data_IF_264681007908
#
_entry.id   IF_264681007908
#
_cell.length_a   1.000
_cell.length_b   1.000
_cell.length_c   1.000
_cell.angle_alpha   90.00
_cell.angle_beta   90.00
_cell.angle_gamma   90.00
#
_symmetry.space_group_name_H-M   'P 1'
#
loop_
_entity.id
_entity.type
_entity.pdbx_description
1 polymer ?
#
# COMPACT_ATOMS: atom_id res chain seq x y z
N UNK A 1 13.46 0.79 -10.58
CA UNK A 1 12.17 1.10 -11.14
C UNK A 1 12.43 -0.90 -12.57
N UNK A 2 13.73 -1.07 -12.84
CA UNK A 2 13.74 -2.23 -13.58
C UNK A 2 12.48 -4.02 -12.76
N UNK A 3 13.24 -3.47 -11.68
CA UNK A 3 12.48 -4.63 -11.01
C UNK A 3 11.13 -4.85 -10.80
N UNK A 4 10.30 -3.62 -11.03
CA UNK A 4 8.95 -3.42 -11.36
C UNK A 4 8.84 -3.91 -12.88
N UNK A 5 9.44 -4.25 -14.02
CA UNK A 5 9.09 -4.65 -14.82
C UNK A 5 9.04 -5.94 -15.04
N UNK A 6 7.93 -6.25 -15.72
CA UNK A 6 7.92 -7.42 -16.12
C UNK A 6 8.87 -8.53 -16.79
N UNK A 7 9.59 -9.67 -16.98
CA UNK A 7 10.17 -10.50 -18.04
C UNK A 7 9.91 -10.00 -19.48
N UNK A 8 8.71 -9.83 -19.97
CA UNK A 8 7.74 -9.81 -20.84
C UNK A 8 6.64 -9.06 -20.98
N UNK A 9 6.83 -8.13 -21.95
CA UNK A 9 5.55 -6.92 -22.04
C UNK A 9 3.96 -7.56 -22.17
N UNK A 10 3.31 -6.83 -21.41
CA UNK A 10 1.35 -7.38 -21.37
C UNK A 10 1.25 -6.79 -22.99
N UNK A 11 -0.07 -7.42 -23.54
CA UNK A 11 -0.61 -7.13 -24.56
C UNK A 11 -0.67 -5.60 -25.47
N UNK A 12 -0.92 -4.77 -24.35
CA UNK A 12 -0.82 -2.86 -24.92
C UNK A 12 0.36 -2.95 -24.92
N UNK A 13 1.06 -3.09 -23.52
CA UNK A 13 2.30 -2.93 -23.85
C UNK A 13 3.28 -3.02 -24.71
N UNK A 14 3.31 -4.23 -25.05
CA UNK A 14 3.50 -5.05 -26.48
C UNK A 14 3.11 -3.94 -27.61
N UNK A 15 2.04 -3.46 -27.89
CA UNK A 15 1.84 -3.27 -29.12
C UNK A 15 2.03 -2.00 -28.83
N UNK A 16 2.46 -0.97 -27.78
CA UNK A 16 3.17 0.07 -27.77
C UNK A 16 4.77 0.06 -28.28
N UNK A 17 5.11 -0.48 -27.85
CA UNK A 17 7.11 -1.28 -28.28
C UNK A 17 6.77 -1.59 -29.76
N UNK A 18 6.45 -2.17 -30.08
CA UNK A 18 5.72 -2.74 -31.46
C UNK A 18 5.70 -1.33 -32.44
N UNK A 19 5.04 -0.36 -32.23
CA UNK A 19 4.63 0.85 -32.66
C UNK A 19 5.83 1.93 -33.43
N UNK A 20 6.28 1.61 -31.90
CA UNK A 20 7.65 2.72 -31.13
C UNK A 20 8.57 1.74 -32.41
N UNK A 21 9.08 0.74 -32.37
CA UNK A 21 10.23 0.50 -33.25
C UNK A 21 9.83 0.02 -34.43
N UNK A 22 8.17 -0.14 -35.42
CA UNK A 22 8.11 0.17 -36.44
C UNK A 22 8.03 1.61 -36.79
N UNK A 23 8.30 2.77 -36.34
CA UNK A 23 8.08 4.16 -36.88
C UNK A 23 9.28 4.36 -36.35
N UNK A 24 10.14 3.75 -35.58
CA UNK A 24 11.91 4.19 -35.44
C UNK A 24 12.61 3.37 -36.80
N UNK A 25 12.34 2.69 -37.30
CA UNK A 25 12.44 1.50 -38.71
C UNK A 25 12.12 2.19 -39.57
N UNK A 26 11.23 2.85 -40.34
CA UNK A 26 10.87 3.82 -40.94
C UNK A 26 11.41 4.69 -41.06
N UNK A 27 11.62 5.75 -40.06
CA UNK A 27 12.42 6.47 -40.11
C UNK A 27 14.13 6.63 -40.09
N UNK A 28 14.62 5.50 -39.90
CA UNK A 28 15.84 5.59 -40.07
C UNK A 28 16.01 4.71 -41.27
N UNK A 29 14.85 4.42 -42.18
CA UNK A 29 15.43 3.82 -43.44
C UNK A 29 15.18 4.92 -44.28
N UNK A 30 14.20 6.11 -43.96
CA UNK A 30 13.72 6.79 -44.79
C UNK A 30 15.51 7.97 -44.62
N UNK A 31 15.75 8.25 -43.46
CA UNK A 31 16.47 9.58 -43.17
C UNK A 31 18.23 8.94 -43.36
N UNK A 32 18.56 7.52 -43.61
CA UNK A 32 19.57 6.79 -43.54
C UNK A 32 20.12 5.72 -44.80
N UNK A 33 18.70 5.12 -45.09
CA UNK A 33 19.20 4.49 -45.73
C UNK A 33 18.23 4.23 -46.94
N UNK A 34 17.22 5.25 -47.29
CA UNK A 34 16.36 5.32 -48.19
C UNK A 34 17.00 5.15 -49.74
N UNK A 35 18.77 5.25 -50.08
CA UNK A 35 18.55 4.72 -51.20
C UNK A 35 19.41 3.25 -51.21
N UNK A 36 19.05 2.61 -50.28
CA UNK A 36 19.26 0.96 -50.12
C UNK A 36 18.40 -0.45 -50.80
N UNK A 37 18.47 -1.11 -50.93
CA UNK A 37 17.36 -2.17 -51.87
C UNK A 37 16.46 -2.69 -50.82
N UNK A 38 16.88 -2.76 -50.02
CA UNK A 38 16.31 -3.92 -48.85
C UNK A 38 15.47 -3.47 -47.69
N UNK A 39 15.16 -2.04 -48.39
CA UNK A 39 13.92 -1.55 -47.33
C UNK A 39 13.97 -1.29 -46.07
N UNK A 40 12.67 -0.75 -45.06
CA UNK A 40 12.69 -0.43 -43.86
C UNK A 40 13.09 -1.88 -43.21
N UNK A 41 12.30 -3.19 -43.94
CA UNK A 41 12.94 -4.73 -43.08
C UNK A 41 14.17 -4.88 -42.94
N UNK A 42 14.99 -4.60 -44.25
CA UNK A 42 16.50 -4.77 -44.01
C UNK A 42 17.07 -4.33 -42.44
N UNK A 43 16.92 -2.83 -42.57
CA UNK A 43 16.95 -2.21 -40.87
C UNK A 43 16.81 -2.42 -39.74
N UNK A 44 15.66 -3.17 -39.98
CA UNK A 44 15.47 -4.18 -38.36
C UNK A 44 14.22 -5.15 -39.09
N UNK A 45 14.67 -6.68 -39.36
CA UNK A 45 13.99 -7.53 -39.55
C UNK A 45 12.90 -7.70 -38.81
N UNK A 46 11.18 -8.72 -38.98
CA UNK A 46 10.34 -8.46 -38.58
C UNK A 46 10.17 -9.55 -37.62
N UNK A 47 11.20 -10.47 -37.11
CA UNK A 47 11.25 -11.84 -36.04
C UNK A 47 12.06 -10.72 -35.10
N UNK A 48 12.91 -10.32 -35.39
CA UNK A 48 14.29 -9.11 -34.57
C UNK A 48 12.78 -8.02 -33.71
N UNK A 49 12.03 -7.13 -34.45
CA UNK A 49 11.44 -6.31 -34.30
C UNK A 49 10.50 -7.06 -32.55
N UNK A 50 9.41 -7.95 -33.47
CA UNK A 50 8.89 -9.10 -32.90
C UNK A 50 9.35 -9.60 -30.75
N UNK A 51 10.69 -9.63 -31.34
CA UNK A 51 11.70 -10.32 -30.26
C UNK A 51 11.63 -9.05 -29.17
N UNK A 52 12.38 -8.02 -29.86
CA UNK A 52 12.62 -6.76 -28.82
C UNK A 52 11.63 -6.32 -28.76
N UNK A 53 10.28 -6.17 -29.37
CA UNK A 53 8.98 -5.44 -28.55
C UNK A 53 8.73 -6.48 -27.14
N UNK A 54 8.89 -7.98 -27.70
CA UNK A 54 8.41 -9.07 -26.52
C UNK A 54 9.31 -8.80 -25.14
N UNK A 55 10.57 -8.44 -25.28
CA UNK A 55 11.20 -8.73 -24.25
C UNK A 55 11.44 -7.61 -23.22
N UNK A 56 11.56 -7.43 -22.35
CA UNK A 56 12.31 -6.03 -21.13
C UNK A 56 12.99 -6.64 -20.63
N UNK A 57 14.46 -7.80 -20.84
CA UNK A 57 15.41 -8.13 -20.63
C UNK A 57 16.97 -7.37 -21.30
N UNK A 58 16.55 -7.29 -22.65
CA UNK A 58 17.46 -6.39 -23.07
C UNK A 58 17.97 -5.14 -22.55
N UNK A 59 19.25 -4.78 -21.66
CA UNK A 59 19.59 -3.79 -21.07
C UNK A 59 20.84 -3.10 -21.50
N UNK A 60 21.32 -4.03 -22.16
CA UNK A 60 22.94 -3.25 -22.92
C UNK A 60 23.13 -4.28 -24.03
N UNK A 61 24.27 -3.44 -24.63
CA UNK A 61 24.70 -4.34 -26.13
C UNK A 61 24.87 -5.46 -26.32
N UNK A 62 25.36 -5.95 -25.36
CA UNK A 62 25.94 -7.12 -25.13
C UNK A 62 24.57 -8.64 -24.87
N UNK A 63 23.51 -8.15 -24.93
CA UNK A 63 22.25 -8.69 -24.87
C UNK A 63 21.82 -8.64 -25.94
N UNK A 64 22.13 -7.72 -26.72
CA UNK A 64 21.89 -7.65 -28.62
C UNK A 64 22.55 -9.36 -28.94
N UNK A 65 23.94 -9.38 -28.82
CA UNK A 65 24.75 -10.19 -29.33
C UNK A 65 23.78 -11.18 -29.80
N UNK A 66 23.17 -12.05 -28.66
CA UNK A 66 22.57 -12.85 -29.76
C UNK A 66 21.39 -13.08 -29.93
N UNK A 67 21.09 -11.72 -30.75
CA UNK A 67 20.11 -11.54 -31.36
C UNK A 67 20.17 -11.61 -33.09
N UNK A 68 20.24 -12.40 -33.92
CA UNK A 68 20.52 -11.91 -35.47
C UNK A 68 20.22 -10.67 -36.54
N UNK A 69 20.95 -9.56 -35.55
CA UNK A 69 20.45 -8.15 -36.33
C UNK A 69 21.72 -7.31 -36.63
N UNK A 70 22.14 -7.69 -38.07
CA UNK A 70 23.13 -7.27 -38.29
C UNK A 70 23.27 -5.57 -37.88
N UNK A 71 22.50 -4.78 -38.28
CA UNK A 71 22.56 -3.11 -37.35
C UNK A 71 22.33 -2.92 -35.90
N UNK A 72 22.49 -3.94 -35.31
CA UNK A 72 22.65 -4.18 -33.90
C UNK A 72 23.94 -3.35 -33.49
N UNK A 73 25.32 -3.06 -34.00
CA UNK A 73 26.31 -2.55 -33.66
C UNK A 73 26.36 -1.16 -34.15
N UNK A 74 25.29 -0.41 -34.83
CA UNK A 74 24.66 1.09 -35.19
C UNK A 74 24.01 1.72 -34.36
N UNK A 75 22.58 0.77 -34.66
CA UNK A 75 21.76 1.26 -34.32
C UNK A 75 21.15 0.49 -32.93
N UNK A 76 21.65 -0.70 -32.19
CA UNK A 76 21.26 -1.31 -30.95
C UNK A 76 21.24 -0.32 -29.61
N UNK A 77 21.99 0.36 -29.75
CA UNK A 77 22.28 1.36 -28.09
C UNK A 77 20.94 2.28 -28.52
N UNK A 78 20.19 2.89 -29.66
CA UNK A 78 19.42 3.56 -29.93
C UNK A 78 18.31 3.20 -29.40
N UNK A 79 17.95 1.63 -30.11
CA UNK A 79 17.10 1.18 -30.20
C UNK A 79 16.40 0.99 -28.57
N UNK A 80 17.18 0.50 -27.77
CA UNK A 80 17.23 -0.01 -26.36
C UNK A 80 17.26 0.99 -25.60
N UNK A 81 17.74 2.45 -25.86
CA UNK A 81 17.27 3.88 -24.74
C UNK A 81 15.65 3.83 -25.35
N UNK A 82 15.16 3.83 -26.45
CA UNK A 82 13.40 3.66 -27.14
C UNK A 82 13.05 2.91 -25.82
N UNK A 83 13.63 1.74 -26.04
CA UNK A 83 12.52 0.73 -25.21
C UNK A 83 12.73 0.73 -23.55
N UNK A 84 13.92 1.50 -23.37
CA UNK A 84 14.02 1.84 -21.54
C UNK A 84 13.23 2.95 -20.99
N UNK A 85 12.81 4.17 -22.17
CA UNK A 85 12.36 5.26 -21.72
C UNK A 85 10.28 4.66 -21.63
N UNK A 86 10.37 3.96 -22.65
CA UNK A 86 9.06 3.06 -22.26
C UNK A 86 8.55 2.13 -21.23
N UNK A 87 9.94 1.29 -20.56
CA UNK A 87 9.81 -0.13 -19.86
C UNK A 87 9.95 1.22 -18.43
N UNK A 88 10.89 2.24 -18.46
CA UNK A 88 10.55 2.96 -17.28
C UNK A 88 9.93 3.83 -17.07
N UNK A 89 8.53 4.46 -17.93
CA UNK A 89 7.74 5.08 -18.29
C UNK A 89 6.68 3.92 -17.30
N UNK A 90 6.32 2.89 -18.02
CA UNK A 90 5.30 1.89 -17.54
C UNK A 90 5.37 1.59 -15.74
N UNK A 91 6.77 1.15 -15.49
CA UNK A 91 7.34 1.15 -14.19
C UNK A 91 7.17 2.15 -13.31
N UNK A 92 7.33 3.26 -13.49
CA UNK A 92 6.84 4.13 -12.55
C UNK A 92 5.38 4.36 -12.61
N UNK A 93 4.85 4.26 -13.23
CA UNK A 93 2.79 3.89 -13.18
C UNK A 93 2.62 2.78 -12.09
N UNK A 94 3.54 2.12 -12.41
CA UNK A 94 3.35 0.58 -11.41
C UNK A 94 3.73 0.90 -9.54
N UNK A 95 4.95 1.35 -9.71
CA UNK A 95 5.58 1.73 -8.45
C UNK A 95 4.36 3.11 -8.00
N UNK A 96 3.94 3.69 -8.31
CA UNK A 96 3.19 4.87 -8.07
C UNK A 96 1.58 4.38 -7.67
N UNK A 97 0.96 3.48 -8.25
CA UNK A 97 -0.39 2.62 -8.18
C UNK A 97 0.08 1.48 -6.76
N UNK A 98 0.94 0.79 -6.82
CA UNK A 98 1.78 0.15 -5.51
C UNK A 98 1.69 1.03 -4.29
N UNK A 99 2.61 2.43 -4.23
CA UNK A 99 2.97 2.86 -3.20
C UNK A 99 1.49 3.41 -2.72
N UNK A 100 0.31 3.84 -3.51
CA UNK A 100 -0.89 4.44 -2.99
C UNK A 100 -1.54 3.17 -2.75
N UNK A 101 -1.57 2.30 -2.83
CA UNK A 101 -1.97 1.12 -2.47
C UNK A 101 -1.72 0.64 -1.32
N UNK A 102 -0.26 0.59 -0.55
CA UNK A 102 0.34 0.51 0.83
C UNK A 102 -0.21 1.72 1.13
N UNK A 103 -0.01 3.11 1.03
CA UNK A 103 -0.47 3.93 2.09
C UNK A 103 -2.13 3.94 2.62
N UNK A 104 -2.67 3.78 1.56
CA UNK A 104 -4.06 3.01 1.78
C UNK A 104 -4.00 2.01 2.84
N UNK A 105 -3.71 0.96 2.37
CA UNK A 105 -3.66 -0.18 3.59
C UNK A 105 -3.15 0.40 5.08
N UNK A 106 -2.14 1.14 4.78
CA UNK A 106 -1.73 1.56 6.56
C UNK A 106 -2.53 2.60 7.21
N UNK A 107 -3.08 3.24 6.11
CA UNK A 107 -3.84 4.04 6.79
C UNK A 107 -5.09 3.66 7.34
N UNK A 108 -5.85 2.63 6.78
CA UNK A 108 -6.86 1.58 7.25
C UNK A 108 -6.69 0.89 8.66
N UNK A 109 -5.24 0.28 8.45
CA UNK A 109 -4.93 -0.74 9.72
C UNK A 109 -4.63 0.77 10.59
N UNK A 110 -4.09 1.75 11.05
CA UNK A 110 -4.04 3.18 11.77
C UNK A 110 -5.36 3.20 12.08
N UNK A 111 -6.20 3.62 10.97
CA UNK A 111 -7.66 4.11 11.54
C UNK A 111 -8.13 2.66 12.47
N UNK A 112 -8.26 1.64 12.40
CA UNK A 112 -8.40 0.72 12.48
C UNK A 112 -7.85 0.52 14.32
N UNK A 113 -7.08 0.74 14.33
CA UNK A 113 -5.99 0.24 15.74
C UNK A 113 -6.44 2.02 16.90
N UNK A 114 -6.90 2.69 15.68
CA UNK A 114 -6.92 4.10 16.56
C UNK A 114 -8.45 3.75 17.23
N UNK A 115 -9.48 3.43 16.30
CA UNK A 115 -10.87 2.71 16.94
C UNK A 115 -10.76 1.86 17.95
N UNK A 116 -9.88 0.92 18.18
CA UNK A 116 -9.71 -0.07 18.94
C UNK A 116 -9.60 0.11 20.40
N UNK A 117 -8.10 1.02 20.11
CA UNK A 117 -7.76 2.19 21.33
C UNK A 117 -8.77 2.94 21.95
N UNK A 118 -9.29 3.96 21.26
CA UNK A 118 -10.16 4.70 21.78
C UNK A 118 -11.85 3.88 22.66
N UNK A 119 -11.88 2.51 21.69
CA UNK A 119 -13.09 1.23 22.72
C UNK A 119 -12.49 0.72 23.87
N UNK A 120 -11.19 0.92 23.69
CA UNK A 120 -10.47 -0.15 24.74
C UNK A 120 -10.25 1.37 26.24
N UNK A 121 -10.18 2.38 25.83
CA UNK A 121 -10.43 3.85 27.08
C UNK A 121 -11.52 3.83 27.36
N UNK A 122 -12.49 3.88 26.27
CA UNK A 122 -14.07 4.36 26.68
C UNK A 122 -14.13 3.13 27.80
N UNK A 123 -13.72 1.82 27.73
CA UNK A 123 -14.64 0.74 28.63
C UNK A 123 -13.84 1.13 29.78
N UNK A 124 -12.01 1.64 29.55
CA UNK A 124 -11.49 1.76 30.71
C UNK A 124 -12.60 2.62 31.75
N UNK A 125 -12.49 3.62 31.19
CA UNK A 125 -13.56 4.68 31.95
C UNK A 125 -14.94 4.56 32.49
N UNK A 126 -15.62 3.82 31.84
CA UNK A 126 -16.95 2.88 32.56
C UNK A 126 -16.99 2.31 34.00
N UNK A 127 -15.64 1.31 33.37
CA UNK A 127 -15.56 0.11 34.75
C UNK A 127 -14.72 1.09 35.88
N UNK A 128 -14.49 2.43 35.60
CA UNK A 128 -13.79 3.39 36.55
C UNK A 128 -14.87 4.07 37.40
N UNK A 129 -15.93 4.78 36.63
CA UNK A 129 -17.37 5.08 37.25
C UNK A 129 -17.96 4.03 37.72
N UNK A 130 -18.29 3.06 37.18
CA UNK A 130 -18.93 2.18 38.04
C UNK A 130 -18.19 1.94 39.39
N UNK A 131 -16.98 1.37 39.03
CA UNK A 131 -16.34 1.09 40.53
C UNK A 131 -16.68 2.41 42.11
N UNK A 132 -16.54 3.56 41.06
CA UNK A 132 -16.56 4.93 42.04
C UNK A 132 -18.07 4.80 42.35
N UNK A 133 -18.54 4.62 41.42
CA UNK A 133 -20.86 4.72 42.10
C UNK A 133 -20.69 3.34 43.06
N UNK A 134 -20.50 2.15 42.79
CA UNK A 134 -20.23 1.14 43.79
C UNK A 134 -19.58 0.84 44.96
N UNK A 135 -18.39 2.01 45.06
CA UNK A 135 -18.03 2.42 46.38
C UNK A 135 -18.92 3.32 47.25
N UNK A 136 -19.01 4.50 46.56
CA UNK A 136 -19.90 5.53 47.08
C UNK A 136 -21.61 4.59 47.87
N UNK A 137 -21.89 3.80 46.85
CA UNK A 137 -22.97 3.38 47.53
C UNK A 137 -22.62 2.12 48.94
N UNK A 138 -21.69 1.65 48.63
CA UNK A 138 -21.23 0.80 50.08
C UNK A 138 -20.98 1.92 51.11
N UNK A 139 -20.59 3.39 50.86
CA UNK A 139 -20.39 4.02 51.91
C UNK A 139 -21.73 4.42 52.60
N UNK A 140 -22.74 4.62 51.40
CA UNK A 140 -24.16 5.09 52.04
C UNK A 140 -24.52 4.02 52.80
N UNK A 141 -24.44 2.81 52.46
CA UNK A 141 -25.10 1.92 53.64
C UNK A 141 -24.42 1.64 54.39
N UNK A 142 -23.20 1.78 54.36
CA UNK A 142 -22.77 1.41 56.21
C UNK A 142 -22.47 2.84 57.00
N UNK A 143 -23.08 3.70 56.51
CA UNK A 143 -23.47 4.87 57.47
C UNK A 143 -24.97 4.86 57.63
N UNK A 144 -25.74 4.34 57.08
CA UNK A 144 -27.47 4.09 57.48
C UNK A 144 -27.14 2.88 58.58
N UNK A 145 -26.37 2.14 58.12
CA UNK A 145 -26.21 0.78 59.26
C UNK A 145 -25.61 1.46 60.68
N UNK A 146 -24.34 2.40 60.31
CA UNK A 146 -24.12 2.59 61.84
C UNK A 146 -24.97 3.82 62.62
N UNK A 147 -26.10 4.82 61.68
CA UNK A 147 -26.60 5.29 62.15
C UNK A 147 -27.95 4.89 62.48
N UNK A 148 -28.76 3.63 62.04
CA UNK A 148 -29.50 3.09 62.98
C UNK A 148 -28.97 2.17 64.41
N UNK A 149 -27.57 1.59 64.01
CA UNK A 149 -27.04 1.28 65.34
C UNK A 149 -27.29 2.32 66.66
N UNK A 150 -27.15 3.76 66.14
CA UNK A 150 -27.00 4.72 67.14
C UNK A 150 -27.88 4.55 67.51
N UNK A 151 -29.60 5.28 66.40
CA UNK A 151 -30.69 4.88 66.98
C UNK A 151 -31.37 4.13 67.81
N UNK A 152 -31.24 2.66 67.66
CA UNK A 152 -31.24 1.80 68.20
C UNK A 152 -30.18 1.65 70.19
N UNK A 153 -29.40 1.95 70.13
CA UNK A 153 -28.67 1.74 71.10
C UNK A 153 -29.29 3.68 71.83
N UNK A 154 -29.88 4.42 71.52
CA UNK A 154 -30.46 5.08 71.62
C UNK A 154 -31.73 5.39 72.64
N UNK A 155 -32.59 4.54 71.45
CA UNK A 155 -33.60 4.29 72.21
C UNK A 155 -33.51 2.97 73.03
N UNK A 156 -32.71 1.98 72.94
CA UNK A 156 -32.47 1.26 74.46
C UNK A 156 -31.71 2.39 75.22
N UNK A 157 -31.21 2.78 75.53
CA UNK A 157 -30.86 3.58 76.95
C UNK A 157 -32.20 4.53 77.52
N UNK A 158 -32.94 5.10 76.36
CA UNK A 158 -33.71 5.63 76.82
C UNK A 158 -34.85 4.72 77.70
N UNK A 159 -35.08 3.45 77.11
CA UNK A 159 -35.64 2.24 77.87
C UNK A 159 -35.62 2.05 79.25
N UNK A 160 -33.98 2.02 79.10
CA UNK A 160 -33.46 1.27 80.37
C UNK A 160 -33.38 2.64 81.60
N UNK A 161 -33.95 3.85 81.38
CA UNK A 161 -33.82 5.39 81.79
C UNK A 161 -35.55 5.11 82.57
N UNK A 162 -36.21 5.36 81.58
CA UNK A 162 -37.66 5.17 82.05
C UNK A 162 -38.11 3.69 82.79
N UNK A 163 -37.28 2.79 82.50
CA UNK A 163 -37.38 1.49 83.54
C UNK A 163 -36.91 1.90 84.94
N UNK A 164 -36.15 2.83 84.90
CA UNK A 164 -35.15 2.94 86.45
C UNK A 164 -35.79 4.40 87.13
N UNK A 165 -36.49 5.01 86.79
CA UNK A 165 -37.52 5.78 86.76
C UNK A 165 -38.77 6.10 87.54
N UNK A 166 -39.20 4.77 86.68
CA UNK A 166 -40.26 4.23 87.11
C UNK A 166 -40.36 3.05 89.10
#
# INVERSE_FOLDING_TARGET
WRTAVPATRTHDYLAEATRILQTWRQHTWLVLYHTQPYGPRGILPDLTLKTLATKTTYLNMGDLAAVPWHHAGRHGQEVLDLLHVLDRKRALDVLVVEAAKRAASEAKQEAERRERDLKAQQKREEKALEKMIADQRKQVIKAQEKAEKERQRADERGRKKAERDA
#
